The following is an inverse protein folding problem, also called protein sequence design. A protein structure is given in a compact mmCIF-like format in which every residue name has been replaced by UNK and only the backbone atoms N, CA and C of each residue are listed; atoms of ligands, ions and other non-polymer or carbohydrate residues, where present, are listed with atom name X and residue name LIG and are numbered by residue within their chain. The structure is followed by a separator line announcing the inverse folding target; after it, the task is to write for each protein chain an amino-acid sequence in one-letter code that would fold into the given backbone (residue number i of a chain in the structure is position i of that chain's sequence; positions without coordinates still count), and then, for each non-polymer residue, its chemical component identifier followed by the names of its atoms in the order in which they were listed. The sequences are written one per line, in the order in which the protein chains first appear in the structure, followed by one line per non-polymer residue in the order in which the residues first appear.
data_IF_842524264556
#
_entry.id   IF_842524264556
#
_cell.length_a   1.000
_cell.length_b   1.000
_cell.length_c   1.000
_cell.angle_alpha   90.00
_cell.angle_beta   90.00
_cell.angle_gamma   90.00
#
_symmetry.space_group_name_H-M   'P 1'
#
loop_
_entity.id
_entity.type
_entity.pdbx_description
1 polymer ?
#
# COMPACT_ATOMS: atom_id res chain seq x y z
N UNK A 1 19.68 -9.48 -22.57
CA UNK A 1 19.92 -10.02 -21.14
C UNK A 1 19.53 -8.93 -20.15
N UNK A 2 18.52 -9.47 -19.28
CA UNK A 2 18.37 -8.62 -18.32
C UNK A 2 19.01 -8.88 -16.84
N UNK A 3 19.31 -7.69 -16.03
CA UNK A 3 20.30 -7.66 -15.10
C UNK A 3 19.71 -7.19 -14.02
N UNK A 4 19.95 -8.17 -13.10
CA UNK A 4 19.00 -8.03 -11.75
C UNK A 4 20.40 -8.06 -10.82
N UNK A 5 19.96 -6.56 -9.95
CA UNK A 5 21.09 -6.09 -9.42
C UNK A 5 20.52 -6.14 -7.61
N UNK A 6 21.28 -7.50 -7.33
CA UNK A 6 20.91 -7.51 -5.56
C UNK A 6 22.06 -6.39 -4.63
N UNK A 7 20.96 -5.95 -3.76
CA UNK A 7 22.05 -5.00 -3.10
C UNK A 7 21.88 -5.38 -1.55
N UNK A 8 22.46 -5.72 -1.00
CA UNK A 8 22.19 -6.06 0.58
C UNK A 8 22.97 -4.94 1.44
N UNK A 9 22.37 -4.43 2.93
CA UNK A 9 22.78 -4.07 3.62
C UNK A 9 22.82 -4.51 5.17
N UNK A 10 23.35 -4.16 5.79
CA UNK A 10 23.58 -4.96 7.25
C UNK A 10 24.63 -4.29 8.32
N UNK A 11 24.03 -3.07 7.88
CA UNK A 11 24.52 -1.70 9.39
C UNK A 11 25.12 -2.55 10.19
N UNK A 12 26.46 -2.17 10.88
CA UNK A 12 26.85 -2.93 12.15
C UNK A 12 26.16 -2.49 13.77
N UNK A 13 25.44 -1.34 13.78
CA UNK A 13 24.57 -0.64 14.42
C UNK A 13 23.55 -1.05 14.72
N UNK A 14 22.81 -2.19 13.84
CA UNK A 14 21.73 -2.76 13.99
C UNK A 14 21.26 -4.57 14.07
N UNK A 15 20.07 -4.81 14.47
CA UNK A 15 20.35 -5.88 14.18
C UNK A 15 20.77 -6.95 13.18
N UNK A 16 21.05 -7.96 13.15
CA UNK A 16 22.46 -8.69 11.77
C UNK A 16 20.73 -9.55 11.50
N UNK A 17 20.70 -9.30 10.01
CA UNK A 17 20.24 -10.08 9.07
C UNK A 17 20.37 -11.13 8.86
N UNK A 18 19.81 -12.42 7.99
CA UNK A 18 20.78 -13.57 7.25
C UNK A 18 20.32 -13.26 6.04
N UNK A 19 20.80 -11.74 5.31
CA UNK A 19 20.96 -11.50 3.74
C UNK A 19 21.55 -12.44 3.02
N UNK A 20 22.97 -13.45 3.82
CA UNK A 20 23.56 -13.99 2.83
C UNK A 20 22.33 -15.53 2.57
N UNK A 21 21.30 -15.39 3.02
CA UNK A 21 20.33 -16.42 3.06
C UNK A 21 19.83 -16.64 2.21
N UNK A 22 19.06 -15.08 1.96
CA UNK A 22 18.16 -14.84 1.19
C UNK A 22 18.55 -14.58 -0.11
N UNK A 23 20.12 -13.84 -0.29
CA UNK A 23 20.87 -14.16 -1.61
C UNK A 23 20.59 -15.37 -2.25
N UNK A 24 21.67 -16.18 -1.44
CA UNK A 24 21.67 -17.42 -1.99
C UNK A 24 20.56 -18.50 -2.50
N UNK A 25 19.22 -18.62 -1.73
CA UNK A 25 18.01 -18.69 -2.29
C UNK A 25 17.84 -17.92 -3.24
N UNK A 26 17.58 -16.56 -3.81
CA UNK A 26 17.14 -16.18 -5.45
C UNK A 26 18.04 -16.61 -6.22
N UNK A 27 19.47 -16.67 -5.78
CA UNK A 27 20.51 -17.29 -6.44
C UNK A 27 20.39 -18.99 -7.57
N UNK A 28 19.43 -19.72 -5.94
CA UNK A 28 18.79 -21.07 -6.27
C UNK A 28 17.79 -21.23 -7.22
N UNK A 29 16.69 -20.30 -6.87
CA UNK A 29 15.56 -20.25 -7.65
C UNK A 29 16.06 -19.42 -8.85
N UNK A 30 16.67 -18.64 -9.68
CA UNK A 30 17.20 -18.46 -10.67
C UNK A 30 18.02 -19.21 -11.72
N UNK A 31 18.67 -19.63 -10.80
CA UNK A 31 19.30 -21.42 -10.71
C UNK A 31 18.72 -22.40 -12.12
N UNK A 32 17.75 -22.64 -11.08
CA UNK A 32 16.82 -23.91 -11.38
C UNK A 32 15.44 -23.21 -12.77
N UNK A 33 16.25 -21.91 -13.26
CA UNK A 33 14.72 -21.45 -14.59
C UNK A 33 15.12 -22.17 -15.73
N UNK A 34 14.27 -22.35 -16.14
CA UNK A 34 13.83 -23.03 -17.33
C UNK A 34 14.41 -22.22 -18.71
N UNK A 35 14.49 -20.55 -18.49
CA UNK A 35 14.72 -19.03 -18.88
C UNK A 35 16.29 -18.36 -18.30
N UNK A 36 16.70 -19.15 -17.34
CA UNK A 36 18.07 -19.02 -16.62
C UNK A 36 18.92 -18.11 -17.33
N UNK A 37 19.20 -18.49 -18.87
CA UNK A 37 20.25 -17.98 -19.57
C UNK A 37 19.80 -16.17 -19.83
N UNK A 38 18.43 -15.75 -20.08
CA UNK A 38 18.03 -14.49 -20.15
C UNK A 38 18.85 -13.55 -18.52
N UNK A 39 18.74 -14.02 -17.75
CA UNK A 39 19.00 -13.34 -16.71
C UNK A 39 20.59 -13.12 -16.22
N UNK A 40 21.48 -12.16 -15.75
CA UNK A 40 22.39 -11.89 -14.91
C UNK A 40 21.89 -11.53 -13.78
N UNK A 41 22.67 -11.85 -12.71
CA UNK A 41 22.37 -11.68 -11.41
C UNK A 41 23.96 -10.95 -10.53
N UNK A 42 23.71 -9.54 -10.52
CA UNK A 42 25.13 -9.33 -10.05
C UNK A 42 24.30 -8.67 -8.35
N UNK A 43 25.20 -8.98 -7.34
CA UNK A 43 24.93 -9.14 -5.73
C UNK A 43 26.62 -8.34 -5.37
N UNK A 44 25.62 -7.24 -4.56
CA UNK A 44 27.02 -5.65 -4.19
C UNK A 44 25.99 -6.12 -2.31
N UNK A 45 27.17 -6.54 -1.80
CA UNK A 45 27.11 -6.77 -0.39
C UNK A 45 27.32 -5.65 0.62
N UNK A 46 26.72 -5.05 1.78
CA UNK A 46 27.53 -3.94 2.26
C UNK A 46 27.62 -2.66 1.80
N UNK A 47 26.15 -2.29 1.35
CA UNK A 47 26.04 -1.54 0.33
C UNK A 47 26.31 -0.24 1.29
N UNK A 48 27.13 0.61 0.37
CA UNK A 48 26.97 2.04 1.17
C UNK A 48 25.92 3.09 0.33
N UNK A 49 25.74 4.05 0.67
CA UNK A 49 25.63 5.11 -0.16
C UNK A 49 25.70 5.48 -1.52
N UNK A 50 27.32 5.69 -1.45
CA UNK A 50 27.65 5.88 -2.40
C UNK A 50 27.65 5.07 -3.74
N UNK A 51 27.77 3.92 -3.47
CA UNK A 51 28.02 2.65 -3.89
C UNK A 51 26.19 2.29 -4.82
N UNK A 52 25.55 2.75 -4.02
CA UNK A 52 24.23 2.93 -4.97
C UNK A 52 24.26 3.30 -6.04
N UNK A 53 24.30 4.68 -6.07
CA UNK A 53 24.69 5.53 -7.47
C UNK A 53 25.29 4.64 -8.19
N UNK A 54 26.36 4.17 -8.00
CA UNK A 54 27.36 3.66 -8.70
C UNK A 54 27.22 2.66 -9.25
N UNK A 55 26.46 1.35 -8.46
CA UNK A 55 26.19 0.43 -8.96
C UNK A 55 24.96 -0.09 -10.19
N UNK A 56 23.94 0.91 -10.08
CA UNK A 56 23.15 1.37 -10.89
C UNK A 56 23.62 2.15 -12.48
N UNK A 57 24.95 2.85 -12.52
CA UNK A 57 25.10 3.44 -13.57
C UNK A 57 25.81 2.46 -14.10
N UNK A 58 26.95 1.91 -13.41
CA UNK A 58 27.59 0.74 -14.08
C UNK A 58 27.15 -0.71 -14.20
N UNK A 59 26.33 -1.33 -13.68
CA UNK A 59 25.60 -2.69 -14.05
C UNK A 59 24.34 -2.36 -14.89
N UNK A 60 23.83 -1.12 -14.88
CA UNK A 60 22.61 -0.64 -15.57
C UNK A 60 21.14 -1.70 -15.46
N UNK A 61 20.99 -1.93 -14.41
CA UNK A 61 20.11 -3.06 -14.33
C UNK A 61 18.32 -2.95 -14.36
N UNK A 62 18.02 -4.08 -14.80
CA UNK A 62 16.43 -3.86 -15.83
C UNK A 62 15.73 -4.45 -14.08
N UNK A 63 16.36 -5.15 -12.94
CA UNK A 63 15.70 -5.13 -12.22
C UNK A 63 16.59 -4.84 -10.66
N UNK A 64 15.86 -3.97 -9.59
CA UNK A 64 16.54 -3.74 -8.42
C UNK A 64 16.07 -5.05 -7.18
N UNK A 65 17.10 -5.15 -6.59
CA UNK A 65 16.28 -6.06 -5.32
C UNK A 65 17.08 -5.47 -4.31
N UNK A 66 16.68 -4.69 -3.41
CA UNK A 66 17.38 -4.24 -2.16
C UNK A 66 17.33 -5.27 -0.25
N UNK A 67 17.52 -6.08 -0.19
CA UNK A 67 17.46 -6.34 1.08
C UNK A 67 18.31 -5.85 2.53
N UNK A 68 17.24 -5.65 3.71
CA UNK A 68 18.15 -5.15 4.30
C UNK A 68 17.44 -4.61 5.47
N UNK A 69 17.50 -3.52 6.54
CA UNK A 69 16.46 -2.39 7.15
C UNK A 69 15.89 -1.29 6.66
N UNK A 70 14.86 -1.69 7.25
CA UNK A 70 13.65 -0.26 6.79
C UNK A 70 13.20 0.41 7.95
N UNK A 71 13.23 1.80 8.38
CA UNK A 71 12.63 2.68 8.97
C UNK A 71 11.01 3.27 8.84
N UNK A 72 10.35 2.91 8.11
CA UNK A 72 8.93 3.76 7.88
C UNK A 72 9.81 4.83 6.65
N UNK A 73 8.69 5.80 7.32
CA UNK A 73 9.17 7.42 6.26
C UNK A 73 10.31 8.04 6.70
N UNK A 74 11.25 7.53 7.49
CA UNK A 74 12.46 8.18 7.52
C UNK A 74 13.74 7.19 6.42
N UNK A 75 13.32 6.16 6.02
CA UNK A 75 13.63 5.67 4.31
C UNK A 75 13.95 4.39 4.73
N UNK A 76 15.27 3.58 3.91
CA UNK A 76 15.95 2.62 3.96
C UNK A 76 17.37 2.73 4.94
N UNK A 77 17.63 1.94 5.17
CA UNK A 77 18.99 1.83 6.12
C UNK A 77 20.01 1.33 5.22
N UNK A 78 20.99 2.11 4.80
CA UNK A 78 22.43 1.93 4.11
C UNK A 78 23.62 1.93 5.25
N UNK A 79 25.17 1.50 4.50
CA UNK A 79 26.17 1.64 5.21
C UNK A 79 27.16 3.51 5.01
N UNK A 80 26.97 3.85 6.02
CA UNK A 80 28.06 4.68 5.69
C UNK A 80 29.70 4.42 5.40
N UNK A 81 30.95 5.12 5.17
CA UNK A 81 32.14 4.92 5.32
C UNK A 81 32.72 3.82 6.75
N UNK A 82 32.37 4.19 7.88
CA UNK A 82 32.47 3.45 9.12
C UNK A 82 31.56 2.19 9.15
N UNK A 83 31.23 1.32 8.12
CA UNK A 83 29.67 0.54 8.58
C UNK A 83 28.54 0.66 9.15
N UNK A 84 28.28 2.06 9.72
CA UNK A 84 27.07 2.23 10.44
C UNK A 84 26.33 2.76 9.76
N UNK A 85 24.39 2.76 10.40
CA UNK A 85 23.29 3.08 9.45
C UNK A 85 23.53 4.91 8.64
N UNK A 86 23.10 4.54 7.43
CA UNK A 86 22.90 6.08 6.99
C UNK A 86 21.45 5.58 6.93
N UNK A 87 20.52 6.60 7.31
CA UNK A 87 19.23 6.70 6.24
C UNK A 87 19.34 7.33 5.24
N UNK A 88 18.87 6.57 3.68
CA UNK A 88 18.32 7.12 3.12
C UNK A 88 16.81 7.47 2.16
N UNK A 89 16.50 8.45 2.66
CA UNK A 89 15.25 9.16 2.59
C UNK A 89 14.09 8.91 1.66
N UNK A 90 13.13 8.71 1.60
CA UNK A 90 11.75 8.36 0.49
C UNK A 90 12.25 9.28 -0.91
N UNK A 91 12.50 10.75 -0.54
CA UNK A 91 12.65 11.55 -1.59
C UNK A 91 13.82 11.44 -2.12
N UNK A 92 15.18 11.13 -1.72
CA UNK A 92 16.02 10.88 -2.20
C UNK A 92 16.42 9.85 -2.83
N UNK A 93 15.75 8.71 -3.07
CA UNK A 93 15.41 6.97 -3.32
C UNK A 93 14.53 7.33 -4.91
N UNK A 94 13.25 7.83 -4.23
CA UNK A 94 12.53 8.61 -5.81
C UNK A 94 13.33 9.35 -6.50
N UNK A 95 14.24 10.46 -6.29
CA UNK A 95 14.67 11.29 -7.30
C UNK A 95 15.52 10.44 -7.93
N UNK A 96 16.32 9.31 -6.97
CA UNK A 96 17.44 8.59 -7.90
C UNK A 96 17.03 7.87 -8.55
N UNK A 97 15.36 7.13 -8.44
CA UNK A 97 14.99 5.96 -9.50
C UNK A 97 14.38 6.89 -10.73
N UNK A 98 13.96 8.32 -10.60
CA UNK A 98 13.90 9.27 -11.44
C UNK A 98 14.74 8.77 -12.70
N UNK A 99 16.15 9.12 -12.18
CA UNK A 99 17.38 9.37 -13.16
C UNK A 99 17.07 7.80 -14.12
N UNK A 100 16.77 6.82 -13.76
CA UNK A 100 16.92 5.38 -14.17
C UNK A 100 15.38 4.91 -15.08
N UNK A 101 14.47 5.61 -14.83
CA UNK A 101 12.94 5.47 -15.11
C UNK A 101 13.01 4.34 -16.78
N UNK A 102 14.04 4.38 -17.46
CA UNK A 102 13.88 3.89 -18.99
C UNK A 102 14.56 2.79 -18.69
N UNK A 103 15.44 2.67 -17.83
CA UNK A 103 16.13 1.19 -17.76
C UNK A 103 15.59 0.36 -16.42
N UNK A 104 15.29 1.05 -15.54
CA UNK A 104 14.39 0.20 -14.71
C UNK A 104 13.31 -0.15 -14.36
N UNK A 105 12.84 -1.47 -15.05
CA UNK A 105 11.46 -1.97 -15.11
C UNK A 105 11.25 -2.56 -13.74
N UNK A 106 11.94 -2.93 -12.98
CA UNK A 106 11.31 -3.42 -11.42
C UNK A 106 11.97 -3.04 -10.37
N UNK A 107 11.29 -2.43 -8.82
CA UNK A 107 12.05 -2.65 -7.76
C UNK A 107 11.81 -3.93 -6.75
N UNK A 108 12.33 -4.53 -5.93
CA UNK A 108 11.62 -5.07 -4.91
C UNK A 108 12.75 -4.81 -3.54
N UNK A 109 11.59 -3.84 -2.46
CA UNK A 109 12.26 -3.24 -1.33
C UNK A 109 12.08 -4.25 -0.29
N UNK A 110 12.69 -5.15 -0.13
CA UNK A 110 12.44 -6.27 1.19
C UNK A 110 13.18 -5.89 2.27
N UNK A 111 12.22 -4.80 2.77
CA UNK A 111 12.58 -3.62 3.95
C UNK A 111 11.40 -3.85 4.96
N UNK A 112 11.39 -3.91 6.20
CA UNK A 112 10.20 -3.34 6.94
C UNK A 112 9.59 -2.16 6.45
N UNK A 113 8.70 -1.86 6.58
CA UNK A 113 8.10 -0.43 6.35
C UNK A 113 8.13 0.07 5.03
N UNK A 114 8.82 -0.91 4.13
CA UNK A 114 9.27 0.14 2.81
C UNK A 114 7.72 0.83 2.21
N UNK A 115 6.79 0.30 2.26
CA UNK A 115 5.48 0.68 1.04
C UNK A 115 5.45 2.39 0.64
N UNK A 116 6.12 2.99 1.81
CA UNK A 116 6.41 5.02 2.06
C UNK A 116 7.60 5.35 0.62
N UNK A 117 8.28 4.32 0.49
CA UNK A 117 9.13 4.41 -0.80
C UNK A 117 9.14 3.42 -1.85
N UNK A 118 8.08 2.98 -2.08
CA UNK A 118 7.46 2.04 -2.68
C UNK A 118 6.77 2.92 -3.75
N UNK A 119 5.72 3.54 -2.91
CA UNK A 119 4.74 4.47 -3.64
C UNK A 119 5.38 5.85 -4.25
N UNK A 120 6.83 6.18 -3.72
CA UNK A 120 7.09 7.07 -3.86
C UNK A 120 7.98 6.79 -4.81
N UNK A 121 8.78 5.52 -5.24
CA UNK A 121 9.58 5.02 -6.33
C UNK A 121 8.66 4.91 -7.28
N UNK A 122 7.56 4.38 -7.68
CA UNK A 122 6.37 3.92 -8.28
C UNK A 122 6.24 5.26 -8.85
N UNK A 123 6.26 6.48 -8.71
CA UNK A 123 5.95 7.53 -9.74
C UNK A 123 6.63 7.33 -11.07
N UNK A 124 7.71 7.06 -10.72
CA UNK A 124 9.15 6.64 -11.97
C UNK A 124 9.03 5.45 -12.43
N UNK A 125 9.24 4.18 -11.71
CA UNK A 125 9.11 3.23 -11.94
C UNK A 125 8.06 2.35 -11.69
N UNK A 126 7.64 1.43 -13.28
CA UNK A 126 6.44 1.02 -13.86
C UNK A 126 6.08 -0.31 -12.75
N UNK A 127 7.09 -1.15 -11.88
CA UNK A 127 6.49 -2.27 -10.72
C UNK A 127 7.50 -1.83 -9.92
N UNK A 128 6.71 -1.43 -8.40
CA UNK A 128 7.25 -1.36 -7.16
C UNK A 128 6.98 -2.63 -6.32
N UNK A 129 7.90 -3.44 -5.26
CA UNK A 129 6.96 -3.91 -4.20
C UNK A 129 8.00 -3.08 -3.21
N UNK A 130 7.28 -3.07 -2.15
CA UNK A 130 7.40 -3.09 -0.74
C UNK A 130 6.73 -3.58 0.75
N UNK A 131 6.87 -3.26 1.57
CA UNK A 131 6.43 -3.84 2.56
C UNK A 131 5.30 -2.67 3.43
N UNK A 132 4.32 -3.14 3.57
CA UNK A 132 3.24 -2.23 4.62
C UNK A 132 3.73 -2.12 6.37
N UNK A 133 4.28 -3.08 6.68
CA UNK A 133 4.57 -3.55 8.22
C UNK A 133 6.01 -3.95 8.04
N UNK A 134 6.14 -4.20 9.43
CA UNK A 134 7.65 -5.29 9.44
C UNK A 134 7.57 -6.92 8.96
N UNK A 135 8.52 -7.19 8.79
CA UNK A 135 8.75 -8.09 8.09
C UNK A 135 9.59 -9.64 8.79
N UNK A 136 9.65 -10.88 8.60
CA UNK A 136 10.00 -11.54 9.32
C UNK A 136 11.12 -11.93 8.29
N UNK A 137 12.51 -12.54 8.52
CA UNK A 137 13.59 -13.07 7.62
C UNK A 137 13.13 -13.68 6.73
N UNK A 138 12.43 -14.67 7.93
CA UNK A 138 12.21 -16.25 6.71
C UNK A 138 10.73 -16.05 6.03
N UNK A 139 10.31 -14.90 6.35
CA UNK A 139 8.74 -14.56 5.42
C UNK A 139 9.42 -13.79 4.58
N UNK A 140 10.59 -12.90 4.97
CA UNK A 140 11.00 -11.98 3.42
C UNK A 140 12.04 -12.98 2.06
N UNK A 141 12.88 -14.33 2.65
CA UNK A 141 13.34 -15.06 2.02
C UNK A 141 12.29 -15.67 1.15
N UNK A 142 10.70 -16.39 1.95
CA UNK A 142 10.08 -17.14 1.01
C UNK A 142 9.46 -16.12 0.01
N UNK A 143 8.83 -15.12 0.31
CA UNK A 143 8.71 -14.06 -0.77
C UNK A 143 9.71 -13.86 -1.97
N UNK A 144 11.07 -13.54 -1.92
CA UNK A 144 11.86 -13.66 -2.55
C UNK A 144 12.19 -15.05 -3.73
N UNK A 145 12.30 -15.77 -2.69
CA UNK A 145 12.06 -17.39 -3.47
C UNK A 145 11.25 -17.28 -4.57
N UNK A 146 9.55 -17.03 -4.09
CA UNK A 146 8.60 -17.58 -4.92
C UNK A 146 8.62 -16.51 -5.92
N UNK A 147 8.74 -15.26 -5.77
CA UNK A 147 9.19 -14.08 -6.67
C UNK A 147 9.77 -14.37 -8.23
N UNK A 148 11.21 -14.89 -7.45
CA UNK A 148 12.29 -15.26 -8.74
C UNK A 148 12.36 -16.33 -9.60
N UNK A 149 11.33 -17.59 -8.55
CA UNK A 149 10.77 -18.55 -9.43
C UNK A 149 10.35 -18.46 -10.50
N UNK A 150 8.99 -17.52 -9.98
CA UNK A 150 7.96 -17.26 -11.59
C UNK A 150 8.44 -16.30 -12.60
N UNK A 151 9.77 -15.22 -11.96
CA UNK A 151 10.71 -14.40 -12.83
C UNK A 151 11.50 -15.28 -13.72
N UNK A 152 12.07 -16.27 -13.03
CA UNK A 152 12.79 -17.38 -14.22
C UNK A 152 11.75 -18.20 -14.79
N UNK A 153 11.05 -18.77 -14.88
CA UNK A 153 9.73 -19.05 -15.73
C UNK A 153 9.49 -18.31 -16.68
N UNK A 154 9.79 -16.95 -16.80
CA UNK A 154 9.01 -16.07 -17.65
C UNK A 154 7.72 -15.62 -17.02
N UNK A 155 6.84 -15.51 -16.23
CA UNK A 155 5.77 -15.01 -15.80
C UNK A 155 5.95 -13.43 -15.85
N UNK A 156 4.74 -12.64 -15.28
CA UNK A 156 4.50 -10.91 -15.24
C UNK A 156 5.00 -10.66 -13.74
N UNK A 157 5.59 -9.29 -13.87
CA UNK A 157 5.68 -9.27 -12.24
C UNK A 157 4.61 -9.49 -11.23
N UNK A 158 3.62 -8.88 -11.88
CA UNK A 158 2.18 -9.27 -11.28
C UNK A 158 2.19 -10.73 -10.83
N UNK A 159 2.16 -12.07 -11.44
CA UNK A 159 2.68 -13.59 -11.19
C UNK A 159 3.22 -13.45 -10.18
N UNK A 160 4.79 -12.51 -10.23
CA UNK A 160 6.06 -12.62 -9.46
C UNK A 160 6.02 -12.83 -8.08
N UNK A 161 4.78 -11.53 -8.19
CA UNK A 161 4.39 -10.83 -6.71
C UNK A 161 3.28 -11.91 -5.97
N UNK A 162 2.04 -12.60 -6.60
CA UNK A 162 1.28 -13.25 -6.35
C UNK A 162 1.70 -14.34 -5.57
N UNK A 163 2.82 -15.12 -6.73
CA UNK A 163 3.18 -16.72 -6.33
C UNK A 163 4.34 -16.11 -4.88
N UNK A 164 4.97 -15.20 -4.92
CA UNK A 164 5.82 -14.77 -3.47
C UNK A 164 5.19 -15.07 -2.42
N UNK A 165 3.41 -14.33 -2.39
CA UNK A 165 2.75 -14.44 -1.60
C UNK A 165 1.90 -15.59 -0.80
N UNK A 166 1.90 -16.51 -1.78
CA UNK A 166 1.62 -17.80 -1.94
C UNK A 166 2.57 -18.72 -1.49
N UNK A 167 3.57 -18.42 -1.12
CA UNK A 167 4.63 -19.26 -1.62
C UNK A 167 5.18 -19.25 0.67
N UNK A 168 4.66 -17.99 0.94
CA UNK A 168 4.54 -17.60 2.20
C UNK A 168 3.20 -18.60 3.16
N UNK A 169 2.64 -18.67 2.28
CA UNK A 169 1.01 -19.05 2.72
C UNK A 169 1.24 -20.35 2.90
N UNK A 170 2.01 -21.45 2.10
CA UNK A 170 2.23 -22.65 1.67
C UNK A 170 2.86 -23.29 3.04
N UNK A 171 4.16 -21.99 3.33
CA UNK A 171 4.76 -22.51 4.25
C UNK A 171 4.03 -22.08 5.96
N UNK A 172 3.20 -21.52 5.26
CA UNK A 172 1.98 -21.34 7.25
C UNK A 172 3.07 -20.10 7.84
N UNK A 173 3.50 -19.15 6.94
CA UNK A 173 3.77 -17.90 7.70
C UNK A 173 2.87 -17.12 7.24
N UNK A 174 2.38 -16.42 8.17
CA UNK A 174 0.66 -15.62 8.19
C UNK A 174 1.46 -14.32 8.26
N UNK A 175 2.19 -13.77 7.48
CA UNK A 175 2.30 -12.21 6.64
C UNK A 175 2.45 -12.17 5.37
N UNK A 176 1.31 -12.77 4.72
CA UNK A 176 1.35 -12.91 3.38
C UNK A 176 1.01 -11.72 2.98
N UNK A 177 0.50 -10.83 3.71
CA UNK A 177 -0.20 -9.59 3.08
C UNK A 177 0.67 -8.39 3.72
N UNK A 178 1.70 -8.64 4.29
CA UNK A 178 3.03 -7.92 4.14
C UNK A 178 3.39 -7.14 2.42
N UNK A 179 3.55 -8.13 1.84
CA UNK A 179 4.41 -7.59 1.01
C UNK A 179 3.31 -6.50 -0.18
N UNK A 180 3.05 -5.49 -0.53
CA UNK A 180 2.55 -4.68 -1.20
C UNK A 180 2.88 -4.71 -2.59
N UNK A 181 2.58 -4.73 -3.98
CA UNK A 181 2.96 -4.04 -4.85
C UNK A 181 2.29 -3.03 -5.63
N UNK A 182 2.90 -1.79 -6.23
CA UNK A 182 2.29 -0.62 -7.27
C UNK A 182 2.65 -1.43 -8.61
N UNK A 183 1.71 -1.34 -9.84
CA UNK A 183 2.26 -1.69 -10.99
C UNK A 183 1.04 -0.74 -11.89
N UNK A 184 2.05 -0.63 -13.14
CA UNK A 184 1.64 0.52 -14.33
C UNK A 184 1.73 -0.56 -15.40
N UNK A 185 0.81 -0.46 -15.84
CA UNK A 185 0.71 -1.37 -17.66
C UNK A 185 0.43 0.21 -18.00
N UNK A 186 2.01 -0.09 -18.91
CA UNK A 186 2.43 0.43 -19.86
C UNK A 186 1.88 -0.29 -21.27
N UNK A 187 0.44 0.63 -21.91
CA UNK A 187 -0.01 0.24 -23.13
C UNK A 187 1.55 0.44 -24.01
N UNK A 188 2.35 -0.42 -24.34
CA UNK A 188 2.86 -1.03 -25.56
C UNK A 188 2.72 -0.18 -26.79
N UNK A 189 3.11 1.37 -27.03
CA UNK A 189 2.60 1.58 -28.29
C UNK A 189 3.36 1.36 -29.16
N UNK A 190 4.57 0.32 -28.83
CA UNK A 190 5.14 -0.47 -29.86
C UNK A 190 5.02 -1.55 -30.64
N UNK A 191 3.75 -2.39 -30.37
CA UNK A 191 2.76 -3.29 -30.43
C UNK A 191 1.91 -2.99 -31.99
N UNK A 192 1.35 -1.87 -31.84
CA UNK A 192 0.68 -1.65 -32.56
C UNK A 192 1.21 -1.26 -34.19
N UNK A 193 2.33 -0.32 -34.18
CA UNK A 193 2.61 0.07 -35.06
C UNK A 193 3.61 -1.17 -35.60
N UNK A 194 3.91 -2.05 -35.40
CA UNK A 194 4.40 -2.92 -36.28
C UNK A 194 3.40 -3.94 -37.15
N UNK A 195 1.98 -4.14 -36.75
CA UNK A 195 1.14 -4.86 -37.59
C UNK A 195 -0.03 -4.27 -38.34
N UNK A 196 0.57 -2.59 -39.09
CA UNK A 196 -0.46 -1.40 -39.30
C UNK A 196 0.49 -1.60 -41.09
N UNK A 197 1.48 -2.12 -40.83
CA UNK A 197 2.24 -2.90 -42.35
C UNK A 197 2.29 -4.30 -42.94
N UNK A 198 0.93 -4.85 -43.18
CA UNK A 198 0.68 -5.72 -43.83
C UNK A 198 -0.66 -6.60 -43.72
N UNK A 199 -1.52 -5.77 -44.79
CA UNK A 199 -2.40 -6.69 -44.68
C UNK A 199 -3.04 -5.78 -46.33
N UNK A 200 -3.44 -6.79 -47.74
CA UNK A 200 -3.88 -6.29 -48.87
C UNK A 200 -5.23 -6.58 -48.34
N UNK A 201 -6.02 -6.08 -49.18
CA UNK A 201 -7.33 -6.20 -49.07
C UNK A 201 -7.90 -7.72 -49.31
N UNK A 202 -9.00 -8.35 -48.41
CA UNK A 202 -9.40 -9.48 -48.93
C UNK A 202 -10.79 -8.94 -48.47
N UNK A 203 -11.83 -9.83 -49.97
CA UNK A 203 -13.37 -9.28 -49.80
C UNK A 203 -14.36 -9.72 -49.08
N UNK A 204 -15.40 -8.57 -48.90
CA UNK A 204 -16.00 -8.87 -47.95
C UNK A 204 -17.37 -10.06 -48.82
N UNK A 205 -17.63 -10.59 -47.60
CA UNK A 205 -18.88 -11.49 -47.28
C UNK A 205 -19.55 -11.49 -46.43
N UNK A 206 -20.97 -10.75 -46.84
CA UNK A 206 -22.16 -10.59 -46.11
C UNK A 206 -22.94 -11.88 -45.35
N UNK A 207 -23.45 -12.29 -43.89
CA UNK A 207 -24.36 -12.23 -43.27
C UNK A 207 -24.42 -12.09 -42.60
N UNK A 208 -26.24 -11.26 -42.44
CA UNK A 208 -26.79 -10.73 -41.55
C UNK A 208 -26.91 -12.09 -40.41
N UNK A 209 -27.44 -11.61 -39.52
CA UNK A 209 -28.42 -11.60 -38.66
C UNK A 209 -28.75 -10.98 -37.31
N UNK A 210 -29.75 -9.65 -37.23
CA UNK A 210 -30.27 -9.11 -36.27
C UNK A 210 -30.34 -9.52 -35.39
N UNK A 211 -30.20 -8.75 -33.77
CA UNK A 211 -31.08 -8.70 -33.21
C UNK A 211 -30.20 -6.86 -32.03
N UNK A 212 -31.84 -6.02 -32.71
CA UNK A 212 -31.71 -4.76 -31.59
C UNK A 212 -30.90 -4.07 -31.23
N UNK A 213 -30.92 -2.83 -32.26
CA UNK A 213 -30.40 -1.91 -30.92
C UNK A 213 -31.47 -1.33 -29.80
N UNK A 214 -30.82 -1.50 -28.21
CA UNK A 214 -31.33 -0.45 -27.80
C UNK A 214 -29.92 0.07 -26.45
N UNK A 215 -30.74 1.39 -26.10
CA UNK A 215 -29.91 2.31 -24.88
C UNK A 215 -28.48 2.34 -24.29
N UNK A 216 -27.94 3.42 -25.34
CA UNK A 216 -27.08 4.38 -24.51
C UNK A 216 -27.31 5.06 -23.53
N UNK A 217 -27.44 4.30 -22.76
CA UNK A 217 -27.89 5.41 -21.34
C UNK A 217 -26.47 5.00 -20.27
N UNK A 218 -25.80 6.03 -19.84
CA UNK A 218 -24.50 5.80 -18.74
C UNK A 218 -25.48 5.00 -17.59
N UNK A 219 -24.83 3.83 -17.37
CA UNK A 219 -25.48 2.92 -16.53
C UNK A 219 -24.13 2.55 -15.26
N UNK A 220 -24.34 3.34 -14.41
CA UNK A 220 -23.64 2.81 -13.26
C UNK A 220 -23.57 1.69 -12.65
N UNK A 221 -22.62 1.04 -13.12
CA UNK A 221 -21.97 -0.37 -12.30
C UNK A 221 -21.37 -0.53 -10.89
N UNK A 222 -22.57 -0.51 -9.90
CA UNK A 222 -21.84 -0.74 -8.46
C UNK A 222 -21.44 -2.41 -8.78
N UNK A 223 -20.58 -2.66 -7.83
CA UNK A 223 -20.20 -3.88 -7.43
C UNK A 223 -20.26 -4.02 -6.46
N UNK A 224 -21.03 -5.33 -5.25
CA UNK A 224 -21.57 -5.36 -3.67
C UNK A 224 -20.59 -6.52 -3.44
N UNK A 225 -19.79 -6.93 -3.13
CA UNK A 225 -19.05 -7.67 -2.15
C UNK A 225 -18.98 -8.77 -0.69
N UNK A 226 -20.22 -9.22 -0.86
CA UNK A 226 -20.60 -9.67 0.47
C UNK A 226 -19.23 -10.74 1.26
N UNK A 227 -19.01 -10.63 2.62
CA UNK A 227 -18.26 -11.55 3.24
C UNK A 227 -16.60 -10.03 3.73
N UNK A 228 -15.52 -11.13 4.25
CA UNK A 228 -14.74 -10.38 4.22
C UNK A 228 -13.42 -10.10 3.34
N UNK A 229 -13.37 -9.30 2.67
CA UNK A 229 -12.59 -9.27 1.56
C UNK A 229 -10.90 -9.01 1.69
N UNK A 230 -9.85 -9.21 1.45
CA UNK A 230 -8.50 -9.46 1.31
C UNK A 230 -7.81 -9.47 0.35
N UNK A 231 -6.91 -8.26 0.17
CA UNK A 231 -6.39 -8.25 -0.83
C UNK A 231 -7.04 -7.17 -1.72
N UNK A 232 -6.97 -7.29 -2.93
CA UNK A 232 -7.36 -5.76 -4.14
C UNK A 232 -8.87 -6.01 -4.46
N UNK A 233 -9.28 -6.04 -3.23
CA UNK A 233 -11.13 -5.80 -3.70
C UNK A 233 -11.68 -5.12 -5.20
N UNK A 234 -10.91 -4.55 -5.76
CA UNK A 234 -11.63 -3.47 -6.85
C UNK A 234 -10.11 -2.91 -7.69
N UNK A 235 -10.46 -3.16 -8.96
CA UNK A 235 -9.30 -2.75 -9.74
C UNK A 235 -10.05 -2.22 -10.82
N UNK A 236 -9.77 -0.46 -11.18
CA UNK A 236 -10.54 0.07 -11.91
C UNK A 236 -9.86 0.86 -13.19
N UNK A 237 -10.38 0.88 -14.36
CA UNK A 237 -9.40 1.66 -15.07
C UNK A 237 -9.28 2.86 -15.35
N UNK A 238 -7.88 3.56 -15.88
CA UNK A 238 -8.51 5.28 -16.18
C UNK A 238 -9.44 5.55 -16.47
N UNK A 239 -9.49 7.19 -15.64
CA UNK A 239 -10.80 8.07 -15.78
C UNK A 239 -11.89 7.92 -14.77
N UNK A 240 -11.85 6.43 -13.98
CA UNK A 240 -12.46 6.08 -12.76
C UNK A 240 -12.61 6.66 -11.02
N UNK A 241 -13.49 7.25 -10.73
CA UNK A 241 -13.38 7.74 -8.96
C UNK A 241 -14.07 6.44 -8.15
N UNK A 242 -13.16 5.87 -7.47
CA UNK A 242 -13.21 4.80 -6.33
C UNK A 242 -13.43 5.59 -5.24
N UNK A 243 -15.18 4.97 -4.96
CA UNK A 243 -15.16 5.81 -3.65
C UNK A 243 -15.47 3.48 -2.82
N UNK A 244 -15.10 3.51 -2.27
CA UNK A 244 -15.04 2.70 -0.48
C UNK A 244 -15.48 3.16 0.40
N UNK A 245 -17.04 2.36 0.59
CA UNK A 245 -17.89 2.73 1.57
C UNK A 245 -17.64 1.29 2.84
N UNK A 246 -17.36 1.87 3.81
CA UNK A 246 -17.36 1.20 4.66
C UNK A 246 -18.65 0.75 5.47
N UNK A 247 -19.18 0.09 5.27
CA UNK A 247 -20.78 -0.37 6.31
C UNK A 247 -20.27 -1.10 7.76
N UNK A 248 -20.65 0.05 8.72
CA UNK A 248 -21.08 0.25 10.16
C UNK A 248 -21.84 -0.94 10.30
N UNK A 249 -21.62 -2.08 11.02
CA UNK A 249 -22.74 -2.63 11.95
C UNK A 249 -22.90 -1.91 13.63
N UNK A 250 -24.13 -1.06 13.35
CA UNK A 250 -24.60 -0.35 14.25
C UNK A 250 -24.78 -0.86 15.94
N UNK A 251 -23.90 -1.28 17.27
CA UNK A 251 -24.70 -1.78 17.80
C UNK A 251 -25.96 -1.53 18.76
N UNK A 252 -26.61 -2.19 19.35
CA UNK A 252 -27.96 -1.72 20.57
C UNK A 252 -27.44 -0.43 21.30
N UNK A 253 -28.18 0.51 21.32
CA UNK A 253 -28.25 1.75 21.69
C UNK A 253 -27.87 1.35 23.21
N UNK A 254 -28.60 0.63 23.96
CA UNK A 254 -28.84 0.21 25.29
C UNK A 254 -27.60 -0.26 25.72
N UNK A 255 -26.25 -1.02 24.73
CA UNK A 255 -25.34 -1.52 25.37
C UNK A 255 -24.29 -0.35 24.97
N UNK A 256 -24.56 0.55 24.82
CA UNK A 256 -23.25 1.81 24.86
C UNK A 256 -23.37 2.73 26.26
N UNK A 257 -21.77 2.44 26.74
CA UNK A 257 -21.39 4.03 27.92
C UNK A 257 -21.47 4.92 27.26
N UNK A 258 -21.73 5.87 26.99
CA UNK A 258 -21.53 6.93 26.23
C UNK A 258 -20.29 7.87 26.69
N UNK A 259 -20.26 8.02 28.22
CA UNK A 259 -19.43 8.97 28.74
C UNK A 259 -17.56 7.87 28.59
N UNK A 260 -17.66 6.42 28.28
CA UNK A 260 -16.78 5.93 27.94
C UNK A 260 -15.90 6.32 26.27
N UNK A 261 -17.27 6.22 25.65
CA UNK A 261 -16.84 6.34 23.82
C UNK A 261 -16.34 7.74 23.97
N UNK A 262 -16.89 8.82 24.83
CA UNK A 262 -16.51 10.27 25.01
C UNK A 262 -15.24 10.22 25.47
N UNK A 263 -14.48 10.33 26.00
CA UNK A 263 -13.21 9.97 26.86
C UNK A 263 -12.13 8.93 26.16
N UNK A 264 -12.52 8.15 25.29
CA UNK A 264 -11.72 7.41 24.48
C UNK A 264 -11.92 8.29 23.15
N UNK A 265 -12.84 9.02 22.30
CA UNK A 265 -12.52 9.86 21.58
C UNK A 265 -12.20 11.11 21.49
N UNK A 266 -12.11 11.58 22.93
CA UNK A 266 -10.92 12.98 23.15
C UNK A 266 -9.37 12.09 23.42
N UNK A 267 -9.23 11.24 24.25
CA UNK A 267 -8.00 10.48 24.00
C UNK A 267 -7.23 10.24 22.79
N UNK A 268 -7.85 10.41 22.14
CA UNK A 268 -7.21 9.61 20.61
C UNK A 268 -7.28 11.16 20.09
N UNK A 269 -7.87 12.25 19.91
CA UNK A 269 -8.01 13.63 19.51
C UNK A 269 -7.03 14.28 20.05
N UNK A 270 -6.56 13.76 21.09
CA UNK A 270 -5.66 15.03 21.87
C UNK A 270 -4.40 14.47 21.93
N UNK A 271 -4.35 13.39 20.76
CA UNK A 271 -2.89 12.83 20.33
C UNK A 271 -2.63 13.81 19.34
N UNK A 272 -3.16 14.65 18.40
CA UNK A 272 -3.22 15.21 17.55
C UNK A 272 -2.61 16.70 17.66
N UNK A 273 -1.33 16.88 17.18
CA UNK A 273 -0.65 18.19 17.30
C UNK A 273 -1.79 19.23 17.00
N UNK A 274 -2.77 19.84 17.17
CA UNK A 274 -3.68 20.56 16.39
C UNK A 274 -3.77 22.28 16.98
N UNK A 275 -3.57 23.46 15.77
CA UNK A 275 -3.92 24.50 16.71
C UNK A 275 -5.07 24.75 17.20
N UNK A 276 -6.23 24.20 16.93
CA UNK A 276 -7.56 24.36 16.93
C UNK A 276 -7.47 23.08 18.59
N UNK A 277 -6.71 22.23 19.13
CA UNK A 277 -6.47 21.59 20.16
C UNK A 277 -7.29 22.54 21.60
N UNK A 278 -7.92 23.40 21.55
CA UNK A 278 -8.49 24.34 22.81
C UNK A 278 -10.31 23.55 22.07
N UNK A 279 -10.15 24.52 21.03
CA UNK A 279 -11.72 24.34 20.43
C UNK A 279 -12.60 22.90 20.37
N UNK A 280 -11.70 22.09 20.17
CA UNK A 280 -12.13 20.62 20.11
C UNK A 280 -11.98 20.49 21.84
N UNK A 281 -11.25 20.38 22.68
CA UNK A 281 -11.17 19.96 24.37
C UNK A 281 -12.91 21.11 24.64
N UNK A 282 -13.27 22.46 24.37
CA UNK A 282 -14.26 22.95 24.43
C UNK A 282 -15.00 22.10 23.90
N UNK A 283 -15.38 21.56 23.07
CA UNK A 283 -16.49 21.14 22.01
C UNK A 283 -17.09 19.26 22.64
N UNK A 284 -15.56 19.12 23.42
CA UNK A 284 -15.95 17.82 24.30
C UNK A 284 -16.35 18.17 25.64
N UNK A 285 -16.15 19.38 26.26
CA UNK A 285 -16.78 19.93 27.76
C UNK A 285 -18.29 19.92 27.54
N UNK A 286 -18.10 20.84 26.23
CA UNK A 286 -20.16 21.14 25.96
C UNK A 286 -20.77 19.68 26.29
N UNK A 287 -20.20 18.94 25.77
CA UNK A 287 -20.44 17.29 25.33
C UNK A 287 -21.14 16.68 26.47
N UNK A 288 -19.69 16.64 27.52
CA UNK A 288 -19.87 15.69 28.98
C UNK A 288 -20.75 16.82 29.80
N UNK A 289 -20.79 18.34 29.84
CA UNK A 289 -21.74 18.82 30.57
C UNK A 289 -23.20 18.70 30.31
N UNK A 290 -23.56 18.17 29.28
CA UNK A 290 -24.51 17.42 28.44
C UNK A 290 -25.21 16.33 28.89
N UNK A 291 -24.32 15.74 29.18
CA UNK A 291 -24.38 14.52 29.98
C UNK A 291 -24.50 14.15 31.15
N UNK A 292 -24.07 15.00 31.81
CA UNK A 292 -24.37 15.45 33.81
C UNK A 292 -25.64 15.94 33.71
N UNK A 293 -26.62 16.83 32.66
CA UNK A 293 -27.98 16.91 32.92
C UNK A 293 -28.97 15.71 32.92
N UNK A 294 -29.81 16.10 34.45
CA UNK A 294 -30.63 14.75 34.63
C UNK A 294 -31.52 14.03 33.45
N UNK A 295 -31.61 14.53 32.65
CA UNK A 295 -32.18 14.30 30.98
C UNK A 295 -31.24 14.69 30.30
N UNK A 296 -30.18 14.00 29.39
CA UNK A 296 -29.41 14.65 28.25
C UNK A 296 -29.62 14.35 27.27
N UNK A 297 -29.96 15.72 26.20
CA UNK A 297 -30.36 16.10 25.32
C UNK A 297 -28.99 15.49 24.01
N UNK A 298 -29.53 14.16 23.52
CA UNK A 298 -28.73 14.21 22.73
C UNK A 298 -27.95 14.44 21.53
N UNK A 299 -29.24 15.19 20.73
CA UNK A 299 -28.79 16.66 19.34
C UNK A 299 -27.96 17.17 19.67
N UNK A 300 -27.32 17.68 21.17
CA UNK A 300 -26.62 19.00 21.58
C UNK A 300 -25.41 17.83 22.22
N UNK A 301 -25.34 16.42 22.65
CA UNK A 301 -24.16 15.64 22.70
C UNK A 301 -23.47 16.08 21.27
N UNK A 302 -24.59 15.29 20.19
CA UNK A 302 -24.27 15.51 18.61
C UNK A 302 -24.05 16.24 18.13
N UNK A 303 -24.43 17.39 18.36
CA UNK A 303 -23.47 18.74 17.70
C UNK A 303 -22.49 19.37 18.28
N UNK A 304 -22.40 18.87 19.52
CA UNK A 304 -20.97 19.43 20.26
C UNK A 304 -19.75 18.28 19.43
N UNK A 305 -20.03 17.42 19.09
CA UNK A 305 -18.82 16.34 18.66
C UNK A 305 -19.18 16.60 17.27
N UNK A 306 -20.37 16.94 16.54
CA UNK A 306 -20.16 17.85 14.85
C UNK A 306 -19.15 18.68 14.71
N UNK A 307 -19.46 19.83 16.01
CA UNK A 307 -17.96 20.69 16.31
C UNK A 307 -16.44 20.28 16.08
N UNK A 308 -16.44 18.97 16.95
CA UNK A 308 -14.97 18.29 17.62
C UNK A 308 -14.47 17.91 16.47
N UNK A 309 -15.11 16.99 15.05
CA UNK A 309 -14.93 16.48 14.53
C UNK A 309 -14.56 17.48 13.50
N UNK A 310 -15.62 18.50 12.78
CA UNK A 310 -15.24 19.29 12.22
C UNK A 310 -13.41 20.46 12.27
N UNK A 311 -12.91 20.60 13.62
CA UNK A 311 -11.55 21.32 13.86
C UNK A 311 -10.59 19.82 13.72
N UNK A 312 -11.20 18.86 13.98
CA UNK A 312 -9.96 17.59 13.97
C UNK A 312 -9.27 17.49 13.02
N UNK A 313 -10.56 17.17 11.62
CA UNK A 313 -10.48 16.41 10.22
C UNK A 313 -9.24 17.38 9.37
N UNK A 314 -9.08 19.24 10.02
CA UNK A 314 -8.42 19.87 9.36
C UNK A 314 -6.94 19.66 9.77
N UNK A 315 -6.71 19.07 11.05
CA UNK A 315 -5.24 18.62 12.01
C UNK A 315 -4.63 17.60 10.99
N UNK A 316 -3.64 18.31 10.72
CA UNK A 316 -2.49 17.58 9.86
C UNK A 316 -2.17 16.06 11.10
N UNK A 317 -2.08 15.16 10.43
CA UNK A 317 -2.29 13.26 10.81
C UNK A 317 -3.76 12.93 11.43
N UNK A 318 -4.70 13.71 11.24
CA UNK A 318 -5.72 13.21 11.62
C UNK A 318 -6.16 12.03 10.91
N UNK A 319 -5.60 11.46 9.68
CA UNK A 319 -5.58 10.52 8.57
C UNK A 319 -5.15 9.28 9.80
N UNK A 320 -3.86 9.03 10.72
CA UNK A 320 -3.12 8.13 11.45
C UNK A 320 -4.38 7.96 12.36
N UNK A 321 -5.34 8.64 13.16
CA UNK A 321 -6.32 8.16 13.82
C UNK A 321 -7.01 7.75 13.78
N UNK A 322 -7.81 7.56 12.90
CA UNK A 322 -8.89 7.27 11.79
C UNK A 322 -9.32 5.75 12.18
N UNK A 323 -8.49 5.02 12.41
CA UNK A 323 -8.79 3.14 12.70
C UNK A 323 -9.30 3.14 14.39
N UNK A 324 -8.24 4.16 15.29
CA UNK A 324 -8.74 4.53 16.37
C UNK A 324 -9.86 4.73 16.69
N UNK A 325 -10.30 5.95 15.48
CA UNK A 325 -11.88 6.56 16.03
C UNK A 325 -13.20 5.75 15.40
N UNK A 326 -12.99 4.88 14.70
CA UNK A 326 -13.74 4.18 14.11
C UNK A 326 -15.14 3.03 15.34
N UNK A 327 -14.34 2.43 15.72
CA UNK A 327 -14.71 1.56 17.19
C UNK A 327 -15.72 2.69 18.16
N UNK A 328 -14.97 3.66 18.72
CA UNK A 328 -15.78 4.76 19.25
C UNK A 328 -16.55 5.46 18.83
N UNK A 329 -16.58 6.06 17.75
CA UNK A 329 -17.48 6.95 16.93
C UNK A 329 -18.65 5.89 16.38
N UNK A 330 -18.81 4.70 16.17
CA UNK A 330 -19.38 3.69 16.38
C UNK A 330 -20.64 3.75 17.13
N UNK A 331 -19.83 3.27 18.32
CA UNK A 331 -21.24 3.29 19.31
C UNK A 331 -21.58 4.57 20.10
N UNK A 332 -20.73 5.35 19.79
CA UNK A 332 -21.09 6.75 20.01
C UNK A 332 -22.09 7.23 19.33
N UNK A 333 -22.32 7.11 17.72
CA UNK A 333 -23.31 7.70 16.74
C UNK A 333 -24.62 6.50 17.33
N UNK A 334 -24.25 4.93 17.62
CA UNK A 334 -25.41 4.28 18.19
C UNK A 334 -26.52 5.02 19.16
N UNK A 335 -25.66 5.55 20.28
CA UNK A 335 -26.32 5.81 21.05
C UNK A 335 -27.18 7.36 21.17
N UNK A 336 -26.27 7.98 20.35
CA UNK A 336 -27.06 9.26 19.66
C UNK A 336 -27.93 9.54 18.79
N UNK A 337 -28.17 8.25 17.88
CA UNK A 337 -29.55 7.38 17.58
C UNK A 337 -29.12 8.34 15.85
N UNK A 338 -30.48 7.93 14.48
CA UNK A 338 -29.97 8.21 13.27
C UNK A 338 -29.71 9.23 12.33
N UNK A 339 -30.25 10.00 13.08
CA UNK A 339 -29.56 11.95 12.71
C UNK A 339 -28.54 12.30 13.50
N UNK A 340 -27.62 11.14 13.32
CA UNK A 340 -26.22 11.09 13.78
C UNK A 340 -25.48 10.41 13.00
N UNK A 341 -25.93 9.18 12.09
CA UNK A 341 -25.02 8.87 11.28
C UNK A 341 -24.14 9.62 10.55
N UNK A 342 -24.68 10.51 9.97
CA UNK A 342 -23.63 11.39 8.94
C UNK A 342 -22.40 11.83 9.68
N UNK A 343 -21.97 11.01 11.34
CA UNK A 343 -20.65 11.28 11.95
C UNK A 343 -19.47 10.38 11.45
N UNK A 344 -20.27 9.27 11.27
CA UNK A 344 -19.15 8.38 10.59
C UNK A 344 -18.76 8.58 9.19
N UNK A 345 -18.72 9.44 8.51
CA UNK A 345 -18.40 9.72 6.94
C UNK A 345 -17.17 10.22 7.44
N UNK A 346 -17.11 11.18 8.76
CA UNK A 346 -15.70 11.65 9.28
C UNK A 346 -14.42 10.68 9.17
N UNK A 347 -14.76 9.14 9.16
CA UNK A 347 -13.78 8.33 9.62
C UNK A 347 -14.00 7.17 8.27
N UNK A 348 -14.48 7.57 7.21
CA UNK A 348 -14.97 6.88 6.34
C UNK A 348 -16.39 5.87 6.47
N UNK A 349 -16.79 5.67 7.53
CA UNK A 349 -17.90 4.70 8.02
C UNK A 349 -19.21 5.13 7.33
N UNK A 350 -20.34 4.46 6.76
CA UNK A 350 -21.63 4.97 6.72
C UNK A 350 -22.36 3.61 7.37
N UNK A 351 -23.85 3.94 7.08
CA UNK A 351 -24.80 3.22 8.02
C UNK A 351 -25.52 2.00 6.71
#
# INVERSE_FOLDING_TARGET
MKKILVLCANPKDTNELRLDEEVREIQAALKRANNRSVFEIVIQLAIRVEDLRRALLDYQPTIVHFCGHGSGSNGLALENNSGQTQLVSTESLARLFKSFQEQVECVVLNACYSEVQAVAIHQHIDCVVGMNQAIGDRAAIEFAVGFYDVLGAGGSYSDCFEIGCASMDLEGIPESLTPVIKIRRRFSQTEQQKNSAQTLPMKSLDRDDDITKDNRGGQNRSISVGGSVTGSAMTTGDSNVTEIHYQAVIPAPENVNIRTELNALREVLAKLSSSDSRKIDNAFADAEEELNKPQPDKNEVGKALDRAFDYAKKTEGFVSVIEKLKPHLTKTVAWLGENWYKLLNVVGLTV
#
